data_IF_428933860630
#
_entry.id   IF_428933860630
#
_cell.length_a   1.000
_cell.length_b   1.000
_cell.length_c   1.000
_cell.angle_alpha   90.00
_cell.angle_beta   90.00
_cell.angle_gamma   90.00
#
_symmetry.space_group_name_H-M   'P 1'
#
loop_
_entity.id
_entity.type
_entity.pdbx_description
1 polymer ?
#
# COMPACT_ATOMS: atom_id res chain seq x y z
N UNK A 1 -9.91 3.75 -4.54
CA UNK A 1 -9.12 2.44 -3.61
C UNK A 1 -9.76 2.49 -1.85
N UNK A 2 -9.53 1.48 -1.46
CA UNK A 2 -9.94 1.57 -0.34
C UNK A 2 -8.27 1.38 -0.12
N UNK A 3 -8.18 2.01 1.16
CA UNK A 3 -7.06 1.80 2.19
C UNK A 3 -6.74 0.27 2.43
N UNK A 4 -5.62 0.01 2.54
CA UNK A 4 -5.46 -1.44 3.44
C UNK A 4 -4.83 -1.70 4.78
N UNK A 5 -5.40 -0.45 5.27
CA UNK A 5 -4.74 -0.54 6.56
C UNK A 5 -5.21 -1.88 7.67
N UNK A 6 -6.53 -2.07 7.43
CA UNK A 6 -7.17 -3.01 8.37
C UNK A 6 -7.80 -3.89 7.21
N UNK A 7 -6.69 -4.66 7.11
CA UNK A 7 -7.07 -5.95 5.95
C UNK A 7 -7.09 -7.08 7.30
N UNK A 8 -8.18 -7.82 7.12
CA UNK A 8 -8.42 -8.89 7.92
C UNK A 8 -8.16 -10.39 7.13
N UNK A 9 -7.51 -11.20 7.89
CA UNK A 9 -7.18 -13.06 7.44
C UNK A 9 -6.41 -13.27 8.88
N UNK A 10 -6.30 -14.88 8.34
CA UNK A 10 -5.40 -15.10 8.93
C UNK A 10 -3.72 -15.64 8.76
N UNK A 11 -2.46 -15.37 9.70
CA UNK A 11 -1.43 -15.32 8.73
C UNK A 11 -1.38 -16.16 7.50
N UNK A 12 -1.73 -17.83 7.21
CA UNK A 12 -1.76 -18.05 5.86
C UNK A 12 -2.77 -17.31 4.70
N UNK A 13 -3.51 -16.41 5.02
CA UNK A 13 -4.17 -15.76 4.23
C UNK A 13 -3.82 -14.45 4.02
N UNK A 14 -3.01 -13.97 4.27
CA UNK A 14 -2.31 -12.80 4.63
C UNK A 14 -1.18 -12.63 4.15
N UNK A 15 0.28 -13.84 4.53
CA UNK A 15 1.65 -14.20 3.96
C UNK A 15 1.76 -13.44 2.62
N UNK A 16 0.87 -13.21 1.57
CA UNK A 16 1.34 -13.40 0.40
C UNK A 16 0.99 -12.03 -0.42
N UNK A 17 -0.28 -11.66 0.88
CA UNK A 17 -0.85 -10.01 0.06
C UNK A 17 -0.24 -8.77 0.97
N UNK A 18 0.32 -8.16 0.08
CA UNK A 18 1.53 -6.69 0.21
C UNK A 18 0.75 -5.67 -0.33
N UNK A 19 0.77 -4.79 0.07
CA UNK A 19 0.18 -2.78 -0.51
C UNK A 19 1.08 -2.14 0.20
N UNK A 20 1.64 -1.75 -0.93
CA UNK A 20 3.02 -0.73 -0.87
C UNK A 20 2.09 0.38 -1.34
N UNK A 21 1.88 1.70 -0.54
CA UNK A 21 1.76 2.92 -0.37
C UNK A 21 2.69 4.31 -0.37
N UNK A 22 2.05 4.93 -1.99
CA UNK A 22 3.15 6.19 -2.08
C UNK A 22 2.51 7.31 -1.39
N UNK A 23 2.76 8.22 -0.53
CA UNK A 23 2.53 9.32 -0.01
C UNK A 23 3.21 10.47 -0.05
N UNK A 24 2.64 11.79 -1.02
CA UNK A 24 3.38 12.87 -0.38
C UNK A 24 2.73 13.57 1.18
N UNK A 25 4.04 13.68 1.59
CA UNK A 25 3.54 14.50 3.02
C UNK A 25 2.97 16.13 2.86
N UNK A 26 1.70 16.13 3.35
CA UNK A 26 0.69 17.68 3.46
C UNK A 26 1.84 18.50 4.25
N UNK A 27 2.01 20.20 4.11
CA UNK A 27 3.13 20.54 4.47
C UNK A 27 4.45 20.36 4.75
N UNK A 28 4.51 19.44 3.84
CA UNK A 28 6.37 18.81 3.84
C UNK A 28 6.59 18.72 2.44
N UNK A 29 6.16 17.74 1.39
CA UNK A 29 6.30 17.90 0.06
C UNK A 29 5.69 17.53 -0.69
N UNK A 30 4.11 17.97 -0.38
CA UNK A 30 3.01 18.05 -1.26
C UNK A 30 3.47 18.22 -2.29
N UNK A 31 3.37 20.18 -2.61
CA UNK A 31 3.79 20.88 -3.76
C UNK A 31 5.12 20.44 -4.40
N UNK A 32 4.67 20.05 -5.65
CA UNK A 32 6.10 19.81 -6.85
C UNK A 32 5.82 18.28 -6.22
N UNK A 33 5.02 17.52 -6.22
CA UNK A 33 4.93 15.74 -5.74
C UNK A 33 4.74 15.12 -6.62
N UNK A 34 3.94 15.76 -7.66
CA UNK A 34 3.67 15.38 -9.22
C UNK A 34 4.47 14.14 -9.68
N UNK A 35 5.66 14.83 -10.11
CA UNK A 35 6.95 14.14 -11.16
C UNK A 35 7.69 12.90 -10.33
N UNK A 36 7.81 13.39 -9.23
CA UNK A 36 8.30 12.54 -8.01
C UNK A 36 7.16 11.06 -7.49
N UNK A 37 5.88 11.25 -7.43
CA UNK A 37 4.49 10.00 -7.83
C UNK A 37 4.45 9.22 -9.10
N UNK A 38 5.07 10.33 -9.93
CA UNK A 38 4.79 9.74 -11.41
C UNK A 38 6.10 8.10 -11.37
N UNK A 39 7.72 8.92 -10.96
CA UNK A 39 8.31 7.64 -10.97
C UNK A 39 7.81 6.95 -10.30
N UNK A 40 7.62 6.81 -8.84
CA UNK A 40 7.49 6.21 -8.18
C UNK A 40 6.22 4.94 -8.19
N UNK A 41 5.43 5.43 -9.14
CA UNK A 41 4.41 4.49 -9.82
C UNK A 41 5.00 3.68 -10.72
N UNK A 42 6.05 4.39 -11.62
CA UNK A 42 6.46 3.58 -12.98
C UNK A 42 7.28 2.94 -12.42
N UNK A 43 8.08 2.61 -11.22
CA UNK A 43 8.69 2.07 -10.56
C UNK A 43 7.89 0.78 -10.04
N UNK A 44 6.82 0.93 -9.01
CA UNK A 44 6.20 -0.02 -8.98
C UNK A 44 5.24 -0.96 -10.10
N UNK A 45 4.68 -0.02 -11.39
CA UNK A 45 4.58 -1.16 -12.30
C UNK A 45 5.45 -2.19 -12.94
N UNK A 46 6.75 -1.58 -13.03
CA UNK A 46 7.57 -2.42 -13.53
C UNK A 46 7.94 -3.49 -12.57
N UNK A 47 7.83 -3.83 -11.06
CA UNK A 47 7.71 -4.88 -10.69
C UNK A 47 6.33 -5.89 -10.44
N UNK A 48 5.54 -5.42 -11.46
CA UNK A 48 4.40 -6.18 -11.60
C UNK A 48 3.37 -6.49 -10.51
N UNK A 49 2.58 -5.52 -10.34
CA UNK A 49 1.88 -5.71 -9.11
C UNK A 49 0.17 -6.29 -10.22
N UNK A 50 -0.30 -6.87 -9.42
CA UNK A 50 -1.62 -7.23 -9.31
C UNK A 50 -2.69 -6.31 -9.70
N UNK A 51 -2.48 -5.20 -8.94
CA UNK A 51 -3.33 -4.29 -9.25
C UNK A 51 -2.46 -2.81 -8.56
N UNK A 52 -2.68 -1.62 -9.48
CA UNK A 52 -2.16 -0.53 -9.25
C UNK A 52 -3.19 0.61 -9.79
N UNK A 53 -3.00 1.68 -8.58
CA UNK A 53 -3.93 3.05 -8.75
C UNK A 53 -3.91 4.27 -8.03
N UNK A 54 -4.34 4.79 -8.43
CA UNK A 54 -4.46 6.23 -7.42
C UNK A 54 -5.64 6.84 -7.06
N UNK A 55 -5.93 7.35 -5.93
CA UNK A 55 -7.30 8.41 -5.59
C UNK A 55 -8.22 8.53 -6.59
N UNK A 56 -7.86 9.46 -7.70
CA UNK A 56 -8.37 10.22 -9.07
C UNK A 56 -9.32 9.42 -10.09
N UNK A 57 -8.25 8.58 -10.42
CA UNK A 57 -8.56 8.03 -11.53
C UNK A 57 -8.95 6.80 -12.02
N UNK A 58 -8.39 5.79 -10.42
CA UNK A 58 -8.71 4.20 -10.32
C UNK A 58 -7.79 4.02 -10.40
N UNK A 59 -8.16 2.43 -11.11
CA UNK A 59 -7.24 1.25 -11.21
C UNK A 59 -6.52 0.37 -12.32
N UNK A 60 -5.51 -0.27 -12.49
CA UNK A 60 -5.40 -0.79 -13.79
C UNK A 60 -6.37 -1.98 -14.05
N UNK A 61 -7.58 -1.98 -13.86
CA UNK A 61 -8.75 -2.96 -14.25
C UNK A 61 -9.70 -2.02 -14.60
N UNK A 62 -9.83 -1.12 -14.70
CA UNK A 62 -10.71 -0.04 -15.05
C UNK A 62 -10.16 1.13 -16.18
N UNK A 63 -8.86 1.20 -16.12
CA UNK A 63 -8.15 2.24 -17.21
C UNK A 63 -6.47 1.65 -17.26
N UNK A 64 -6.07 2.50 -17.91
CA UNK A 64 -4.62 1.54 -18.45
C UNK A 64 -3.79 2.43 -17.73
N UNK A 65 -2.23 1.81 -17.12
CA UNK A 65 -1.19 2.43 -16.44
C UNK A 65 -1.60 4.07 -16.80
N UNK A 66 -0.95 4.16 -18.37
CA UNK A 66 -0.45 5.41 -19.25
C UNK A 66 -1.85 6.60 -18.77
N UNK A 67 -2.60 6.47 -18.37
CA UNK A 67 -3.74 6.75 -18.35
C UNK A 67 -3.86 7.49 -16.84
N UNK A 68 -3.39 6.74 -15.74
CA UNK A 68 -2.96 6.81 -14.24
C UNK A 68 -2.02 7.87 -14.08
N UNK A 69 -0.81 7.56 -15.26
CA UNK A 69 0.31 8.31 -14.82
C UNK A 69 0.18 10.08 -15.45
N UNK A 70 -0.88 9.84 -16.50
CA UNK A 70 -0.77 11.45 -17.07
C UNK A 70 -1.36 12.03 -15.87
N UNK A 71 -2.18 11.09 -15.57
CA UNK A 71 -3.40 11.60 -14.76
C UNK A 71 -2.87 12.32 -12.97
N UNK A 72 -1.51 11.43 -13.05
CA UNK A 72 -1.12 12.38 -11.44
C UNK A 72 -0.71 13.62 -11.41
N UNK A 73 -0.99 14.30 -10.20
CA UNK A 73 -1.13 15.43 -9.84
C UNK A 73 -0.61 15.35 -8.74
N UNK A 74 -0.37 16.77 -7.89
CA UNK A 74 0.40 17.34 -6.17
C UNK A 74 -0.44 16.73 -5.77
N UNK A 75 0.07 15.61 -4.43
CA UNK A 75 -1.04 15.34 -3.53
C UNK A 75 -1.49 13.87 -3.98
N UNK A 76 -1.46 13.83 -5.08
CA UNK A 76 -1.81 11.95 -5.61
C UNK A 76 -1.55 11.20 -4.97
N UNK A 77 -2.47 10.20 -3.72
CA UNK A 77 -1.87 9.00 -3.10
C UNK A 77 -1.88 8.08 -3.86
N UNK A 78 -0.79 7.09 -3.89
CA UNK A 78 -0.86 6.18 -5.05
C UNK A 78 -0.97 4.68 -4.41
N UNK A 79 -1.50 3.87 -4.75
CA UNK A 79 -1.07 2.22 -4.11
C UNK A 79 -1.04 1.05 -4.78
N UNK A 80 -0.15 0.20 -4.58
CA UNK A 80 0.09 -0.74 -5.57
C UNK A 80 -0.32 -2.13 -4.79
N UNK A 81 -0.89 -3.63 -4.90
CA UNK A 81 -0.97 -4.57 -4.69
C UNK A 81 -0.33 -5.61 -5.21
N UNK A 82 0.53 -6.70 -4.18
CA UNK A 82 1.40 -7.67 -4.66
C UNK A 82 1.31 -8.90 -4.01
N UNK A 83 1.47 -10.05 -4.79
CA UNK A 83 0.75 -11.47 -4.40
C UNK A 83 2.40 -12.20 -4.16
N UNK A 84 2.97 -11.52 -3.42
CA UNK A 84 4.41 -12.19 -3.36
C UNK A 84 5.61 -11.42 -3.10
N UNK A 85 6.63 -11.91 -2.01
CA UNK A 85 7.53 -10.85 -1.02
C UNK A 85 8.19 -10.90 -2.28
N UNK A 86 9.28 -11.68 -3.23
CA UNK A 86 10.25 -11.17 -4.32
C UNK A 86 9.51 -10.28 -4.84
N UNK A 87 8.80 -9.89 -5.37
CA UNK A 87 7.94 -8.61 -6.54
C UNK A 87 8.52 -7.26 -5.55
N UNK A 88 7.81 -7.67 -3.38
CA UNK A 88 8.56 -6.47 -2.82
C UNK A 88 9.88 -6.25 -2.39
N UNK A 89 10.65 -7.00 -2.40
CA UNK A 89 11.82 -7.13 -2.04
C UNK A 89 12.58 -6.22 -3.53
N UNK A 90 12.41 -6.73 -4.54
CA UNK A 90 12.91 -6.26 -5.63
C UNK A 90 12.58 -4.78 -5.94
N UNK A 91 11.22 -4.48 -5.57
CA UNK A 91 10.54 -3.13 -5.63
C UNK A 91 11.36 -2.20 -5.03
N UNK A 92 11.51 -1.99 -3.05
CA UNK A 92 12.27 -1.69 -2.32
C UNK A 92 13.95 -1.67 -2.29
N UNK A 93 14.52 -2.27 -2.99
CA UNK A 93 15.81 -2.14 -3.61
C UNK A 93 15.88 -1.04 -4.71
N UNK A 94 15.07 -1.24 -5.83
CA UNK A 94 15.09 0.10 -6.61
C UNK A 94 14.58 1.13 -6.20
N UNK A 95 13.53 1.44 -5.32
CA UNK A 95 13.00 2.64 -4.29
C UNK A 95 14.19 3.24 -3.52
N UNK A 96 14.92 2.17 -3.20
CA UNK A 96 16.28 2.91 -2.29
C UNK A 96 17.40 3.46 -3.16
N UNK A 97 17.58 2.81 -4.14
CA UNK A 97 18.40 3.64 -5.46
C UNK A 97 18.01 4.93 -6.18
N UNK A 98 16.79 4.71 -6.14
CA UNK A 98 15.94 6.01 -7.04
C UNK A 98 15.73 6.94 -6.39
N UNK A 99 15.33 6.88 -4.97
CA UNK A 99 14.75 7.73 -4.03
C UNK A 99 14.24 8.73 -4.68
N UNK A 100 12.65 8.40 -5.38
CA UNK A 100 12.23 9.39 -5.88
C UNK A 100 11.49 10.52 -5.05
N UNK A 101 11.40 10.14 -3.48
CA UNK A 101 11.48 11.52 -2.08
C UNK A 101 9.67 11.42 -2.09
N UNK A 102 9.18 10.40 -2.35
CA UNK A 102 7.53 9.82 -1.96
C UNK A 102 7.69 8.79 -0.41
N UNK A 103 6.90 9.41 0.19
CA UNK A 103 6.88 8.33 1.86
C UNK A 103 6.28 6.74 1.42
N UNK A 104 6.90 5.36 1.46
CA UNK A 104 6.56 4.59 1.01
C UNK A 104 6.39 3.74 2.25
N UNK A 105 4.64 3.08 2.52
CA UNK A 105 4.30 2.18 3.45
C UNK A 105 3.69 1.22 2.58
N UNK A 106 4.22 0.12 3.45
CA UNK A 106 3.94 -2.07 2.93
C UNK A 106 3.26 -1.84 3.95
N UNK A 107 1.74 -2.48 3.99
CA UNK A 107 1.18 -3.30 4.58
C UNK A 107 1.34 -4.69 4.33
N UNK A 108 1.29 -5.39 5.50
CA UNK A 108 1.79 -7.32 5.16
C UNK A 108 1.75 -7.67 6.71
N UNK A 109 2.07 -9.17 6.72
CA UNK A 109 2.08 -9.57 7.82
C UNK A 109 3.57 -8.93 8.50
N UNK A 110 3.68 -8.74 9.77
CA UNK A 110 5.01 -7.52 10.42
C UNK A 110 6.46 -8.38 10.57
N UNK A 111 6.41 -9.79 10.99
CA UNK A 111 7.85 -10.31 10.80
C UNK A 111 8.24 -10.63 9.24
N UNK A 112 6.80 -10.92 8.49
CA UNK A 112 7.44 -10.87 6.84
C UNK A 112 7.86 -9.80 6.23
N UNK A 113 7.33 -8.34 6.36
CA UNK A 113 7.68 -6.96 6.14
C UNK A 113 9.28 -6.88 6.52
N UNK A 114 9.04 -7.08 8.13
CA UNK A 114 10.47 -7.02 8.64
C UNK A 114 11.59 -7.54 7.67
N UNK A 115 11.67 -9.33 7.89
CA UNK A 115 12.24 -10.09 6.49
C UNK A 115 12.14 -9.64 5.37
N UNK A 116 11.38 -8.29 4.46
CA UNK A 116 11.65 -7.97 2.96
C UNK A 116 12.34 -6.61 3.01
N UNK A 117 12.42 -6.27 4.49
CA UNK A 117 13.20 -4.70 4.71
C UNK A 117 14.47 -5.41 5.30
N UNK A 118 14.73 -6.67 5.63
CA UNK A 118 16.37 -6.69 6.05
C UNK A 118 16.55 -7.34 4.42
N UNK A 119 16.33 -7.98 3.80
CA UNK A 119 16.36 -8.97 2.28
C UNK A 119 16.84 -7.36 1.46
N UNK A 120 15.95 -6.62 1.22
CA UNK A 120 16.01 -5.23 0.50
C UNK A 120 17.11 -4.28 1.10
N UNK A 121 17.62 -4.50 2.39
CA UNK A 121 19.02 -4.02 2.91
C UNK A 121 18.31 -2.47 3.30
N UNK A 122 17.37 -2.25 4.08
CA UNK A 122 17.03 -1.27 4.54
C UNK A 122 16.66 -1.39 6.18
N UNK A 123 17.39 -2.57 6.97
CA UNK A 123 17.30 -3.03 7.76
C UNK A 123 15.88 -2.80 9.06
N UNK A 124 15.60 -2.12 10.23
CA UNK A 124 14.68 -2.11 10.75
C UNK A 124 13.52 -1.06 10.46
N UNK A 125 12.21 -1.75 10.30
CA UNK A 125 11.21 -1.10 9.95
C UNK A 125 11.04 0.07 10.76
N UNK A 126 10.97 1.67 10.27
CA UNK A 126 11.43 2.87 11.11
C UNK A 126 9.93 3.25 12.16
N UNK A 127 8.68 2.75 11.33
CA UNK A 127 7.51 3.08 11.98
C UNK A 127 6.98 1.75 11.92
N UNK A 128 5.94 1.37 12.46
CA UNK A 128 5.17 0.14 12.93
C UNK A 128 3.81 0.60 13.33
N UNK A 129 2.57 0.61 12.70
CA UNK A 129 0.85 0.52 13.06
C UNK A 129 0.66 -0.90 13.27
N UNK A 130 -0.15 -0.91 14.05
CA UNK A 130 -0.90 -2.23 14.15
C UNK A 130 -2.48 -2.34 13.89
N UNK A 131 -3.46 -2.85 13.25
CA UNK A 131 -4.52 -2.94 13.53
C UNK A 131 -4.93 -4.08 14.93
N UNK A 132 -5.20 -3.68 15.48
CA UNK A 132 -5.25 -4.40 16.88
C UNK A 132 -7.14 -4.47 16.81
N UNK A 133 -7.46 -4.44 15.63
CA UNK A 133 -8.72 -5.30 15.14
C UNK A 133 -10.25 -4.61 15.80
N UNK A 134 -10.93 -4.94 15.93
CA UNK A 134 -12.44 -4.23 17.06
C UNK A 134 -12.63 -5.06 18.45
N UNK A 135 -12.65 -4.20 19.43
CA UNK A 135 -13.41 -4.96 20.67
C UNK A 135 -14.65 -4.21 21.78
N UNK A 136 -15.30 -5.12 21.94
CA UNK A 136 -16.28 -4.51 22.53
C UNK A 136 -17.92 -6.28 22.10
N UNK A 137 -18.77 -5.51 21.65
CA UNK A 137 -19.42 -6.44 20.96
C UNK A 137 -19.81 -6.82 19.89
N UNK A 138 -18.58 -7.36 19.51
CA UNK A 138 -18.22 -8.28 18.77
C UNK A 138 -19.22 -9.39 17.42
N UNK A 139 -19.90 -9.81 18.99
CA UNK A 139 -20.98 -10.65 18.36
C UNK A 139 -22.19 -9.60 17.16
N UNK A 140 -22.07 -8.77 17.26
CA UNK A 140 -22.97 -7.58 16.44
C UNK A 140 -22.28 -7.36 15.29
N UNK A 141 -21.00 -7.46 15.23
CA UNK A 141 -20.92 -7.16 13.70
C UNK A 141 -20.74 -8.22 12.53
N UNK A 142 -20.67 -7.97 11.34
CA UNK A 142 -21.33 -8.86 10.10
C UNK A 142 -20.17 -9.63 10.37
N UNK A 143 -20.33 -10.96 9.71
CA UNK A 143 -20.03 -12.13 9.45
C UNK A 143 -18.50 -11.99 8.75
N UNK A 144 -17.22 -13.05 9.23
CA UNK A 144 -15.99 -12.63 9.03
C UNK A 144 -15.87 -12.17 7.68
N UNK A 145 -16.20 -13.21 6.86
CA UNK A 145 -15.96 -12.65 5.23
C UNK A 145 -16.80 -11.84 4.69
N UNK A 146 -17.57 -11.36 5.08
CA UNK A 146 -17.57 -9.63 5.07
C UNK A 146 -17.02 -8.39 5.53
N UNK A 147 -16.80 -8.59 6.43
CA UNK A 147 -15.41 -8.05 7.57
C UNK A 147 -14.20 -7.79 6.87
N UNK A 148 -13.49 -8.79 5.88
CA UNK A 148 -12.24 -8.96 5.08
C UNK A 148 -12.90 -8.19 4.11
N UNK A 149 -13.97 -7.69 4.04
CA UNK A 149 -13.92 -6.71 2.37
C UNK A 149 -14.08 -5.39 3.26
N UNK A 150 -15.30 -5.58 4.12
CA UNK A 150 -15.20 -4.14 4.55
C UNK A 150 -14.37 -3.01 5.52
N UNK A 151 -13.33 -3.39 6.09
CA UNK A 151 -12.79 -3.08 6.94
C UNK A 151 -11.56 -2.81 6.39
N UNK A 152 -11.03 -2.79 5.06
CA UNK A 152 -9.69 -2.58 4.76
C UNK A 152 -9.32 -1.39 4.95
N UNK A 153 -10.55 -0.31 4.57
CA UNK A 153 -10.24 1.69 4.55
C UNK A 153 -10.10 1.79 6.06
N UNK A 154 -10.41 1.06 6.82
CA UNK A 154 -10.43 1.52 8.10
C UNK A 154 -12.11 2.32 8.58
N UNK A 155 -12.55 2.43 7.67
CA UNK A 155 -13.87 3.76 7.88
C UNK A 155 -14.70 3.01 8.87
N UNK A 156 -14.77 1.16 7.69
CA UNK A 156 -15.85 0.36 8.77
C UNK A 156 -15.45 0.28 10.48
N UNK A 157 -14.41 1.00 10.78
CA UNK A 157 -14.23 1.35 12.39
C UNK A 157 -14.72 2.11 13.18
N UNK A 158 -15.96 3.15 12.83
CA UNK A 158 -16.45 3.91 13.21
C UNK A 158 -17.52 3.84 12.91
N UNK A 159 -18.24 3.39 14.10
CA UNK A 159 -19.85 3.19 14.30
C UNK A 159 -20.24 4.02 15.41
#
# INVERSE_FOLDING_TARGET
MTHSLHRRGDRESLKEDFVVLGCPATGVNKKGSAPKTREFLRICWKHGPVNLGDMKTGNTYNTTIDDILDRVTDGTIVQCTFDNREKVVSLLKELKEKKPGISVIVSGVTDIVQGIMDEAGLGRIHTVEYSMGTWGKTERMPDFEVLKLTTMCGHAMVA
#
